data_IF_096329483771
#
_entry.id   IF_096329483771
#
_cell.length_a   1.000
_cell.length_b   1.000
_cell.length_c   1.000
_cell.angle_alpha   90.00
_cell.angle_beta   90.00
_cell.angle_gamma   90.00
#
_symmetry.space_group_name_H-M   'P 1'
#
loop_
_entity.id
_entity.type
_entity.pdbx_description
1 polymer ?
#
# COMPACT_ATOMS: atom_id res chain seq x y z
N UNK A 1 22.08 -0.78 -6.30
CA UNK A 1 21.13 -1.49 -6.88
C UNK A 1 20.14 -0.83 -7.79
N UNK A 2 19.75 -0.33 -8.68
CA UNK A 2 19.21 0.48 -8.91
C UNK A 2 17.51 -0.22 -9.35
N UNK A 3 16.83 -0.06 -8.74
CA UNK A 3 14.76 -0.20 -8.60
C UNK A 3 14.26 0.00 -9.98
N UNK A 4 14.79 -1.03 -10.76
CA UNK A 4 14.48 -0.99 -12.18
C UNK A 4 12.87 -1.15 -12.46
N UNK A 5 12.42 -0.66 -12.47
CA UNK A 5 10.73 -0.58 -12.70
C UNK A 5 10.63 -1.70 -13.85
N UNK A 6 10.21 -3.05 -13.10
CA UNK A 6 9.76 -4.33 -13.87
C UNK A 6 8.31 -3.50 -14.38
N UNK A 7 7.63 -3.72 -15.83
CA UNK A 7 6.71 -3.95 -16.32
C UNK A 7 5.64 -4.71 -15.85
N UNK A 8 4.15 -3.85 -15.44
CA UNK A 8 2.91 -4.63 -15.21
C UNK A 8 2.48 -6.28 -15.73
N UNK A 9 3.31 -5.61 -17.69
CA UNK A 9 3.03 -6.75 -18.31
C UNK A 9 4.01 -7.85 -18.03
N UNK A 10 5.13 -7.68 -17.75
CA UNK A 10 6.29 -8.61 -17.72
C UNK A 10 5.95 -9.55 -16.45
N UNK A 11 5.31 -8.37 -15.43
CA UNK A 11 4.56 -9.56 -14.44
C UNK A 11 3.42 -10.19 -14.50
N UNK A 12 2.65 -9.80 -15.56
CA UNK A 12 1.46 -10.62 -15.84
C UNK A 12 1.65 -11.88 -16.49
N UNK A 13 2.56 -11.66 -17.71
CA UNK A 13 3.18 -12.85 -18.47
C UNK A 13 4.16 -14.07 -17.27
N UNK A 14 5.02 -13.46 -16.60
CA UNK A 14 5.30 -14.26 -15.32
C UNK A 14 3.99 -15.62 -14.77
N UNK A 15 2.95 -14.33 -14.32
CA UNK A 15 1.93 -14.84 -13.40
C UNK A 15 1.72 -16.20 -14.56
N UNK A 16 0.92 -15.69 -15.71
CA UNK A 16 0.69 -16.64 -16.74
C UNK A 16 1.50 -18.07 -16.86
N UNK A 17 2.86 -18.06 -16.60
CA UNK A 17 3.66 -19.14 -16.70
C UNK A 17 3.52 -19.71 -15.42
N UNK A 18 3.42 -19.00 -14.64
CA UNK A 18 2.91 -19.87 -12.96
C UNK A 18 1.80 -20.54 -12.85
N UNK A 19 0.50 -20.10 -13.96
CA UNK A 19 -0.87 -20.77 -13.62
C UNK A 19 -0.96 -21.91 -14.80
N UNK A 20 0.17 -21.92 -15.74
CA UNK A 20 0.35 -23.14 -16.97
C UNK A 20 1.28 -24.23 -16.29
N UNK A 21 1.84 -24.14 -15.09
CA UNK A 21 2.31 -25.40 -14.28
C UNK A 21 4.13 -24.55 -14.64
N UNK A 22 4.69 -23.91 -15.21
CA UNK A 22 5.94 -23.77 -15.56
C UNK A 22 6.87 -23.92 -14.25
N UNK A 23 8.24 -24.18 -14.36
CA UNK A 23 9.41 -24.22 -13.15
C UNK A 23 9.67 -23.30 -12.57
N UNK A 24 9.92 -22.88 -11.63
CA UNK A 24 10.04 -21.63 -11.20
C UNK A 24 11.51 -20.95 -11.54
N UNK A 25 12.79 -22.16 -11.61
CA UNK A 25 13.80 -21.63 -11.82
C UNK A 25 13.65 -21.28 -13.75
N UNK A 26 12.98 -21.27 -14.32
CA UNK A 26 12.83 -21.38 -15.79
C UNK A 26 11.85 -19.81 -15.64
N UNK A 27 11.00 -19.22 -14.78
CA UNK A 27 10.12 -18.72 -15.29
C UNK A 27 11.39 -17.21 -14.61
N UNK A 28 12.17 -17.48 -14.12
CA UNK A 28 13.40 -16.59 -13.48
C UNK A 28 14.24 -16.00 -14.49
N UNK A 29 14.75 -17.54 -15.07
CA UNK A 29 15.81 -17.01 -16.16
C UNK A 29 15.08 -16.83 -17.06
N UNK A 30 13.82 -16.84 -17.78
CA UNK A 30 13.41 -15.89 -18.92
C UNK A 30 12.54 -14.29 -18.24
N UNK A 31 12.03 -14.66 -17.76
CA UNK A 31 11.37 -12.97 -17.13
C UNK A 31 12.71 -12.08 -16.55
N UNK A 32 13.65 -12.46 -16.00
CA UNK A 32 14.88 -11.64 -15.05
C UNK A 32 13.96 -11.40 -13.98
N UNK A 33 12.81 -11.45 -13.57
CA UNK A 33 12.39 -11.04 -12.01
C UNK A 33 12.39 -11.86 -10.88
N UNK A 34 12.72 -11.11 -9.79
CA UNK A 34 13.17 -11.90 -8.97
C UNK A 34 11.84 -12.85 -7.96
N UNK A 35 12.22 -13.87 -7.56
CA UNK A 35 10.76 -15.01 -7.18
C UNK A 35 10.52 -14.70 -5.50
N UNK A 36 10.80 -13.28 -5.21
CA UNK A 36 10.24 -12.37 -3.62
C UNK A 36 9.03 -11.47 -4.68
N UNK A 37 9.26 -11.15 -6.30
CA UNK A 37 8.56 -10.17 -6.65
C UNK A 37 7.44 -11.15 -7.43
N UNK A 38 7.29 -11.64 -7.77
CA UNK A 38 7.04 -13.02 -8.41
C UNK A 38 5.49 -13.58 -7.69
N UNK A 39 5.67 -13.71 -6.20
CA UNK A 39 5.48 -13.96 -5.33
C UNK A 39 4.30 -12.89 -4.37
N UNK A 40 4.93 -11.82 -4.43
CA UNK A 40 4.02 -10.47 -3.82
C UNK A 40 3.28 -10.32 -4.65
N UNK A 41 3.47 -10.52 -5.98
CA UNK A 41 2.70 -9.72 -7.66
C UNK A 41 1.29 -10.77 -7.61
N UNK A 42 1.77 -11.97 -6.97
CA UNK A 42 0.64 -13.46 -7.03
C UNK A 42 -0.39 -12.78 -5.82
N UNK A 43 0.10 -12.34 -5.02
CA UNK A 43 -0.29 -11.82 -4.11
C UNK A 43 -1.41 -10.59 -4.19
N UNK A 44 -1.13 -10.07 -4.61
CA UNK A 44 -1.43 -8.59 -4.84
C UNK A 44 -3.20 -9.15 -6.11
N UNK A 45 -2.57 -9.82 -7.20
CA UNK A 45 -3.34 -10.25 -8.07
C UNK A 45 -4.76 -10.62 -7.40
N UNK A 46 -4.38 -11.96 -6.43
CA UNK A 46 -5.30 -12.70 -5.81
C UNK A 46 -5.98 -11.72 -4.94
N UNK A 47 -5.82 -10.70 -4.05
CA UNK A 47 -6.30 -9.61 -3.21
C UNK A 47 -7.29 -8.59 -4.03
N UNK A 48 -6.63 -8.16 -5.22
CA UNK A 48 -7.15 -7.32 -6.30
C UNK A 48 -7.58 -7.31 -7.56
N UNK A 49 -7.33 -8.53 -7.90
CA UNK A 49 -7.73 -8.81 -9.56
C UNK A 49 -6.50 -8.04 -10.43
N UNK A 50 -5.76 -7.33 -10.06
CA UNK A 50 -5.01 -6.75 -10.99
C UNK A 50 -3.30 -6.86 -10.34
N UNK A 51 -2.63 -7.01 -11.38
CA UNK A 51 -0.66 -6.87 -11.37
C UNK A 51 -0.51 -5.36 -11.08
N UNK A 52 -1.13 -4.32 -11.90
CA UNK A 52 -1.08 -3.18 -11.67
C UNK A 52 -1.29 -2.33 -10.49
N UNK A 53 -0.24 -1.66 -10.14
CA UNK A 53 0.04 -0.54 -9.18
C UNK A 53 -1.50 0.15 -9.07
N UNK A 54 -2.14 -0.23 -7.55
CA UNK A 54 -2.99 0.92 -7.53
C UNK A 54 -3.04 2.34 -7.71
N UNK A 55 -3.08 3.09 -8.52
CA UNK A 55 -2.80 4.66 -8.42
C UNK A 55 -3.52 5.25 -7.41
N UNK A 56 -2.71 6.08 -6.85
CA UNK A 56 -3.04 6.43 -5.84
C UNK A 56 -3.92 8.03 -6.00
N UNK A 57 -4.90 7.52 -6.30
CA UNK A 57 -6.14 9.06 -6.51
C UNK A 57 -7.05 9.24 -5.57
N UNK A 58 -7.06 10.49 -5.04
CA UNK A 58 -7.11 11.19 -4.01
C UNK A 58 -6.24 10.81 -2.95
N UNK A 59 -5.13 11.03 -3.10
CA UNK A 59 -4.10 11.23 -2.11
C UNK A 59 -3.99 12.12 -1.04
N UNK A 60 -4.57 11.44 0.55
CA UNK A 60 -4.71 12.07 1.44
C UNK A 60 -5.45 11.48 2.50
N UNK A 61 -5.09 11.34 3.93
CA UNK A 61 -5.83 10.34 4.49
C UNK A 61 -7.19 11.15 4.96
N UNK A 62 -8.21 10.86 4.80
CA UNK A 62 -9.63 11.64 4.82
C UNK A 62 -9.49 12.29 6.71
N UNK A 63 -9.77 13.26 7.14
CA UNK A 63 -9.63 13.92 8.02
C UNK A 63 -10.86 14.58 8.33
N UNK A 64 -11.47 13.91 9.87
CA UNK A 64 -12.40 14.20 10.16
C UNK A 64 -12.07 15.28 10.64
N UNK A 65 -11.16 16.08 11.14
CA UNK A 65 -10.60 17.43 11.69
C UNK A 65 -9.75 18.07 10.99
N UNK A 66 -10.39 19.36 10.88
CA UNK A 66 -9.42 20.63 9.93
C UNK A 66 -8.18 20.71 10.70
N UNK A 67 -6.95 21.71 10.12
CA UNK A 67 -6.26 21.40 10.89
C UNK A 67 -5.98 22.52 12.07
N UNK A 68 -6.97 23.59 11.96
CA UNK A 68 -7.42 24.27 12.72
C UNK A 68 -7.95 23.50 14.60
N UNK A 69 -8.69 22.63 14.15
CA UNK A 69 -9.16 21.36 15.45
C UNK A 69 -8.28 20.89 15.75
N UNK A 70 -6.86 20.64 14.68
CA UNK A 70 -5.72 19.76 15.19
C UNK A 70 -5.40 20.70 16.15
N UNK A 71 -4.27 21.58 15.73
CA UNK A 71 -3.81 22.59 16.25
C UNK A 71 -4.63 23.13 17.92
N UNK A 72 -5.91 22.89 17.76
CA UNK A 72 -6.94 23.46 19.52
C UNK A 72 -6.67 22.22 20.39
N UNK A 73 -6.77 21.38 19.76
CA UNK A 73 -6.50 19.60 20.49
C UNK A 73 -5.34 19.42 20.52
N UNK A 74 -4.47 19.93 19.86
CA UNK A 74 -2.82 19.62 20.47
C UNK A 74 -2.66 20.54 21.67
N UNK A 75 -2.89 21.81 21.69
CA UNK A 75 -2.92 23.14 22.84
C UNK A 75 -3.43 22.34 23.68
N UNK A 76 -4.97 22.13 23.95
CA UNK A 76 -5.62 21.85 24.77
C UNK A 76 -4.84 20.34 25.65
N UNK A 77 -4.31 18.97 24.86
CA UNK A 77 -3.82 18.60 25.05
C UNK A 77 -2.53 18.81 26.18
N UNK A 78 -1.88 19.22 25.83
CA UNK A 78 -0.16 20.30 26.56
C UNK A 78 -0.84 20.97 27.64
N UNK A 79 -1.80 21.74 27.56
CA UNK A 79 -2.05 22.72 28.66
C UNK A 79 -3.21 21.75 30.08
N UNK A 80 -3.83 20.68 29.68
CA UNK A 80 -4.90 20.28 30.21
C UNK A 80 -4.34 18.51 29.82
N UNK A 81 -3.46 17.59 30.67
CA UNK A 81 -3.30 16.50 30.05
C UNK A 81 -4.15 15.04 30.89
N UNK A 82 -4.90 15.59 32.05
CA UNK A 82 -6.25 15.10 32.56
C UNK A 82 -6.98 14.44 31.98
N UNK A 83 -7.47 16.07 30.93
CA UNK A 83 -8.68 15.38 30.02
C UNK A 83 -9.11 14.21 29.64
N UNK A 84 -10.39 13.85 29.09
CA UNK A 84 -10.62 12.24 28.54
C UNK A 84 -11.14 12.66 27.28
N UNK A 85 -10.88 11.29 26.53
CA UNK A 85 -11.37 12.30 25.00
C UNK A 85 -12.95 12.32 24.81
N UNK A 86 -13.91 12.02 25.63
CA UNK A 86 -15.54 12.50 25.60
C UNK A 86 -15.23 13.56 25.99
N UNK A 87 -14.11 14.32 27.05
CA UNK A 87 -14.22 15.73 27.03
C UNK A 87 -13.59 16.25 26.19
N UNK A 88 -12.31 15.88 25.24
CA UNK A 88 -12.15 16.53 24.10
C UNK A 88 -13.18 16.55 23.05
N UNK A 89 -14.22 16.01 22.86
CA UNK A 89 -15.09 15.85 21.80
C UNK A 89 -16.30 16.72 21.92
N UNK A 90 -16.53 17.39 23.66
CA UNK A 90 -17.73 17.98 23.88
C UNK A 90 -17.14 19.73 23.61
N UNK A 91 -15.52 20.08 23.60
CA UNK A 91 -15.42 20.94 23.42
C UNK A 91 -14.24 21.00 22.07
N UNK A 92 -15.15 20.74 20.73
CA UNK A 92 -14.65 20.60 19.34
C UNK A 92 -16.35 21.74 18.75
#
# INVERSE_FOLDING_TARGET
MGNRQISDNLKDAALCMVNKGYATPEILSITQISKSTIYCTQCCKRATGSVAKIQAIGRGRPRAFTQHDIQFLIWLARHNPTLFLDEYQMRL
#
